data_IF_567145176831
#
_entry.id   IF_567145176831
#
_cell.length_a   1.000
_cell.length_b   1.000
_cell.length_c   1.000
_cell.angle_alpha   90.00
_cell.angle_beta   90.00
_cell.angle_gamma   90.00
#
_symmetry.space_group_name_H-M   'P 1'
#
loop_
_entity.id
_entity.type
_entity.pdbx_description
1 polymer ?
#
# COMPACT_ATOMS: atom_id res chain seq x y z
N UNK A 1 13.16 -20.46 11.89
CA UNK A 1 12.31 -19.07 11.58
C UNK A 1 11.24 -18.92 11.44
N UNK A 2 10.19 -18.49 12.53
CA UNK A 2 9.03 -18.39 12.62
C UNK A 2 8.39 -18.10 11.56
N UNK A 3 7.32 -18.72 11.30
CA UNK A 3 5.69 -18.66 10.69
C UNK A 3 5.62 -16.76 10.28
N UNK A 4 5.44 -16.60 12.02
CA UNK A 4 4.83 -14.90 12.11
C UNK A 4 5.75 -13.82 12.00
N UNK A 5 7.30 -14.24 11.85
CA UNK A 5 7.98 -13.70 11.56
C UNK A 5 8.00 -13.15 9.50
N UNK A 6 8.18 -14.36 8.97
CA UNK A 6 8.04 -13.97 7.69
C UNK A 6 6.48 -13.27 7.01
N UNK A 7 5.89 -13.61 7.70
CA UNK A 7 4.34 -13.00 7.57
C UNK A 7 3.95 -11.13 7.73
N UNK A 8 5.40 -11.47 9.15
CA UNK A 8 5.56 -9.87 9.08
C UNK A 8 6.21 -8.54 8.43
N UNK A 9 7.33 -9.70 8.19
CA UNK A 9 8.37 -8.95 6.68
C UNK A 9 7.50 -8.77 5.34
N UNK A 10 6.98 -10.35 4.73
CA UNK A 10 5.30 -9.99 4.04
C UNK A 10 4.54 -8.77 3.98
N UNK A 11 4.38 -8.38 5.17
CA UNK A 11 3.65 -7.75 5.10
C UNK A 11 3.68 -6.13 4.89
N UNK A 12 5.44 -5.67 5.95
CA UNK A 12 5.57 -4.70 5.53
C UNK A 12 6.09 -4.32 4.11
N UNK A 13 6.24 -5.46 3.36
CA UNK A 13 6.85 -5.33 1.73
C UNK A 13 5.77 -5.13 0.67
N UNK A 14 4.23 -5.37 1.34
CA UNK A 14 3.10 -5.16 0.62
C UNK A 14 2.46 -4.04 0.72
N UNK A 15 2.48 -3.31 2.21
CA UNK A 15 1.58 -2.30 2.90
C UNK A 15 1.49 -1.35 2.34
N UNK A 16 3.00 -0.75 1.21
CA UNK A 16 2.87 0.50 0.40
C UNK A 16 2.24 0.12 -0.64
N UNK A 17 2.21 -0.79 -1.19
CA UNK A 17 1.78 -1.07 -2.85
C UNK A 17 0.24 -0.79 -2.51
N UNK A 18 -0.18 -1.80 -0.88
CA UNK A 18 -2.12 -1.52 -0.92
C UNK A 18 -2.18 0.19 -0.75
N UNK A 19 -1.46 0.76 -0.29
CA UNK A 19 -2.19 2.14 0.04
C UNK A 19 -2.12 2.96 -0.97
N UNK A 20 -1.08 2.67 -2.19
CA UNK A 20 -0.64 3.41 -3.52
C UNK A 20 -2.14 2.59 -4.67
N UNK A 21 -2.40 1.80 -4.89
CA UNK A 21 -3.42 1.51 -5.20
C UNK A 21 -5.02 1.91 -4.16
N UNK A 22 -4.89 1.81 -3.22
CA UNK A 22 -5.81 2.74 -2.85
C UNK A 22 -6.27 3.97 -3.45
N UNK A 23 -5.03 4.82 -3.71
CA UNK A 23 -5.14 6.04 -3.21
C UNK A 23 -5.16 6.31 -5.39
N UNK A 24 -4.80 5.21 -6.15
CA UNK A 24 -5.21 5.01 -7.27
C UNK A 24 -6.55 5.18 -7.85
N UNK A 25 -7.56 4.66 -6.99
CA UNK A 25 -8.94 4.74 -7.51
C UNK A 25 -9.63 5.96 -7.08
N UNK A 26 -9.07 7.04 -5.95
CA UNK A 26 -8.96 8.18 -5.55
C UNK A 26 -8.68 8.89 -4.73
N UNK A 27 -8.59 10.25 -4.29
CA UNK A 27 -7.55 11.13 -3.70
C UNK A 27 -8.58 10.52 -2.44
N UNK A 28 -8.03 10.27 -0.88
CA UNK A 28 -8.86 9.54 0.35
C UNK A 28 -7.31 10.39 1.71
N UNK A 29 -8.75 10.46 2.94
CA UNK A 29 -8.15 10.83 3.95
C UNK A 29 -7.44 9.74 4.59
N UNK A 30 -6.36 9.52 5.71
CA UNK A 30 -6.15 9.13 6.49
C UNK A 30 -7.12 7.35 6.97
N UNK A 31 -8.38 8.09 7.26
CA UNK A 31 -9.05 7.57 7.60
C UNK A 31 -9.83 6.08 6.92
N UNK A 32 -10.22 6.98 5.72
CA UNK A 32 -10.54 6.10 4.18
C UNK A 32 -9.67 5.01 3.89
N UNK A 33 -8.56 5.49 3.47
CA UNK A 33 -7.35 4.01 3.51
C UNK A 33 -7.00 3.12 5.19
N UNK A 34 -7.27 3.32 5.68
CA UNK A 34 -7.51 2.39 6.89
C UNK A 34 -8.82 1.51 6.90
N UNK A 35 -9.77 2.23 6.75
CA UNK A 35 -11.38 1.55 6.56
C UNK A 35 -11.37 0.16 5.29
N UNK A 36 -10.45 0.96 4.05
CA UNK A 36 -10.46 0.26 2.74
C UNK A 36 -8.94 -1.45 3.18
N UNK A 37 -8.13 -1.15 3.67
CA UNK A 37 -6.99 -1.66 4.29
C UNK A 37 -7.98 -2.53 5.26
N UNK A 38 -9.02 -2.70 6.53
CA UNK A 38 -9.72 -3.01 7.14
C UNK A 38 -10.68 -4.09 6.51
N UNK A 39 -11.27 -3.55 5.55
CA UNK A 39 -11.91 -4.61 4.35
C UNK A 39 -11.59 -5.70 3.50
N UNK A 40 -10.18 -5.45 3.16
CA UNK A 40 -9.25 -6.25 3.08
C UNK A 40 -8.43 -7.36 3.99
N UNK A 41 -9.12 -6.94 5.24
CA UNK A 41 -8.63 -7.53 6.36
C UNK A 41 -6.56 -7.14 6.68
N UNK A 42 -6.79 -6.74 6.67
CA UNK A 42 -5.40 -5.90 6.81
C UNK A 42 -5.19 -5.12 7.79
N UNK A 43 -5.05 -5.43 8.90
CA UNK A 43 -5.51 -3.92 10.12
C UNK A 43 -3.85 -3.52 10.41
N UNK A 44 -4.30 -1.98 10.42
CA UNK A 44 -3.05 -0.94 10.51
C UNK A 44 -3.69 0.00 11.62
N UNK A 45 -2.67 0.60 11.78
CA UNK A 45 -3.33 1.90 13.23
C UNK A 45 -2.34 3.05 12.17
N UNK A 46 -3.00 4.07 12.92
CA UNK A 46 -2.68 5.13 12.23
C UNK A 46 -1.13 5.39 12.90
N UNK A 47 -0.26 5.26 13.86
CA UNK A 47 1.07 4.93 14.08
C UNK A 47 2.15 4.45 13.52
N UNK A 48 1.18 3.17 11.86
CA UNK A 48 1.69 3.03 10.98
C UNK A 48 1.92 3.59 9.59
N UNK A 49 0.52 4.29 8.97
CA UNK A 49 0.15 4.35 8.20
C UNK A 49 0.80 5.76 8.07
N UNK A 50 0.40 7.04 9.36
CA UNK A 50 1.25 8.29 8.80
C UNK A 50 2.12 8.41 8.48
N UNK A 51 3.36 7.66 9.48
CA UNK A 51 5.18 7.53 8.67
C UNK A 51 5.07 7.26 6.86
N UNK A 52 4.14 6.21 6.56
CA UNK A 52 4.05 5.44 5.64
C UNK A 52 4.14 6.70 4.24
N UNK A 53 2.36 7.36 4.53
CA UNK A 53 2.04 8.43 3.99
C UNK A 53 3.31 9.42 3.89
N UNK A 54 3.91 10.23 5.19
CA UNK A 54 4.73 10.97 4.80
C UNK A 54 6.15 10.63 3.66
N UNK A 55 6.61 9.34 4.39
CA UNK A 55 7.64 8.86 3.56
C UNK A 55 7.55 8.87 1.88
N UNK A 56 6.42 8.66 1.70
CA UNK A 56 5.88 8.40 0.18
C UNK A 56 5.60 9.23 -0.08
N UNK A 57 4.89 10.65 0.21
CA UNK A 57 4.89 12.22 0.27
C UNK A 57 6.56 12.92 -0.25
N UNK A 58 7.23 12.44 0.74
CA UNK A 58 8.57 12.68 0.51
C UNK A 58 9.06 12.48 -0.55
N UNK A 59 9.53 11.25 -1.01
CA UNK A 59 9.62 10.31 -2.07
C UNK A 59 9.22 11.15 -3.39
N UNK A 60 8.44 12.02 -3.51
CA UNK A 60 7.19 12.57 -4.58
C UNK A 60 6.27 11.70 -4.63
N UNK A 61 6.04 10.33 -4.55
CA UNK A 61 4.94 9.84 -5.25
C UNK A 61 3.75 10.17 -4.67
N UNK A 62 3.33 10.77 -3.69
CA UNK A 62 1.72 11.02 -2.87
C UNK A 62 2.03 13.00 -3.22
N UNK A 63 1.15 13.16 -3.31
CA UNK A 63 0.90 14.99 -2.68
C UNK A 63 -0.55 14.65 -1.54
N UNK A 64 -0.99 15.72 -1.40
CA UNK A 64 -2.42 16.23 -0.26
C UNK A 64 -2.71 17.31 -0.92
N UNK A 65 -4.26 17.67 -0.87
CA UNK A 65 -4.64 18.76 -0.29
C UNK A 65 -5.78 18.86 0.74
N UNK A 66 -5.98 19.79 0.91
CA UNK A 66 -6.64 20.70 1.99
C UNK A 66 -7.59 20.40 1.71
N UNK A 67 -8.49 19.93 2.05
CA UNK A 67 -10.32 19.67 1.78
C UNK A 67 -11.01 19.82 3.39
N UNK A 68 -11.59 21.15 3.41
CA UNK A 68 -12.80 21.62 4.45
C UNK A 68 -13.59 20.83 4.70
N UNK A 69 -13.94 20.24 5.96
CA UNK A 69 -14.74 19.21 6.40
C UNK A 69 -15.48 19.70 6.74
N UNK A 70 -17.12 19.09 6.65
CA UNK A 70 -18.31 20.24 7.27
C UNK A 70 -18.53 20.33 8.72
N UNK A 71 -17.53 19.22 9.19
CA UNK A 71 -17.25 19.42 10.53
C UNK A 71 -15.84 18.78 11.25
N UNK A 72 -15.39 20.06 11.90
CA UNK A 72 -13.95 19.49 12.22
C UNK A 72 -12.81 20.58 11.43
N UNK A 73 -11.41 20.48 11.77
CA UNK A 73 -10.14 20.73 11.49
C UNK A 73 -10.49 20.81 9.60
N UNK A 74 -9.47 20.99 8.85
CA UNK A 74 -9.78 20.64 7.79
C UNK A 74 -8.57 19.56 7.31
N UNK A 75 -9.17 18.45 6.45
CA UNK A 75 -8.37 17.42 6.09
C UNK A 75 -7.36 17.25 5.10
N UNK A 76 -6.36 16.49 5.47
CA UNK A 76 -5.29 16.08 4.39
C UNK A 76 -5.89 15.02 3.31
N UNK A 77 -6.60 15.33 2.39
CA UNK A 77 -6.32 13.74 0.91
C UNK A 77 -5.24 13.76 0.45
N UNK A 78 -4.92 12.76 1.00
CA UNK A 78 -3.82 12.39 -0.24
C UNK A 78 -4.00 11.63 -1.61
N UNK A 79 -3.32 11.98 -2.53
CA UNK A 79 -3.25 11.14 -3.99
C UNK A 79 -1.99 10.90 -4.73
N UNK A 80 -2.17 10.52 -5.81
CA UNK A 80 -1.14 9.70 -6.26
C UNK A 80 -0.62 11.04 -7.19
N UNK A 81 0.32 11.27 -7.46
CA UNK A 81 1.67 12.05 -8.03
C UNK A 81 1.57 11.39 -9.39
N UNK A 82 1.81 11.95 -10.77
CA UNK A 82 2.20 11.22 -11.63
C UNK A 82 3.61 10.41 -11.87
N UNK A 83 4.11 10.76 -10.47
CA UNK A 83 5.48 9.95 -10.59
C UNK A 83 4.89 8.64 -9.58
N UNK A 84 4.19 9.19 -8.88
CA UNK A 84 3.50 7.96 -7.91
C UNK A 84 2.78 6.98 -9.07
N UNK A 85 2.06 7.60 -10.20
CA UNK A 85 0.97 6.12 -10.38
C UNK A 85 2.15 5.59 -11.83
N UNK A 86 3.72 6.16 -12.18
CA UNK A 86 4.90 5.69 -13.03
C UNK A 86 5.12 4.17 -11.94
N UNK A 87 5.52 4.74 -10.58
CA UNK A 87 6.35 3.95 -9.46
C UNK A 87 5.34 2.82 -9.43
N UNK A 88 4.04 2.81 -8.99
CA UNK A 88 2.38 1.80 -9.05
C UNK A 88 2.91 0.82 -10.12
N UNK A 89 3.00 1.34 -11.08
CA UNK A 89 3.01 0.32 -12.70
C UNK A 89 4.34 -0.75 -12.27
N UNK A 90 5.68 0.14 -11.60
CA UNK A 90 6.96 -0.52 -11.52
C UNK A 90 6.60 -1.41 -10.64
N UNK A 91 5.92 -1.25 -9.62
CA UNK A 91 5.95 -2.26 -8.30
C UNK A 91 4.86 -3.00 -8.45
N UNK A 92 3.84 -3.41 -9.59
CA UNK A 92 2.86 -4.17 -10.27
C UNK A 92 3.23 -5.31 -10.83
N UNK A 93 4.20 -4.69 -11.84
CA UNK A 93 5.38 -5.63 -12.93
C UNK A 93 5.97 -6.27 -11.43
N UNK A 94 6.50 -5.66 -10.96
CA UNK A 94 7.50 -6.55 -9.90
C UNK A 94 6.43 -7.44 -8.78
N UNK A 95 5.26 -6.75 -8.44
CA UNK A 95 4.38 -7.94 -7.88
C UNK A 95 4.14 -8.92 -8.61
N UNK A 96 4.09 -9.17 -9.85
CA UNK A 96 3.15 -10.24 -11.13
C UNK A 96 4.76 -10.97 -10.95
N UNK A 97 5.60 -10.55 -11.34
CA UNK A 97 7.46 -11.56 -10.90
C UNK A 97 7.38 -12.51 -9.89
N UNK A 98 6.92 -11.70 -9.17
CA UNK A 98 6.89 -12.44 -7.48
C UNK A 98 5.85 -13.61 -7.43
N UNK A 99 4.38 -13.14 -7.85
CA UNK A 99 3.76 -14.19 -7.80
C UNK A 99 3.93 -15.60 -8.90
N UNK A 100 4.48 -15.05 -10.10
CA UNK A 100 4.61 -16.08 -11.07
C UNK A 100 5.80 -16.76 -10.86
N UNK A 101 6.89 -16.34 -9.88
CA UNK A 101 8.24 -17.56 -9.64
C UNK A 101 7.12 -18.28 -8.53
N UNK A 102 6.47 -17.65 -7.51
CA UNK A 102 6.16 -18.79 -6.57
C UNK A 102 5.61 -19.69 -6.74
N UNK A 103 4.24 -19.34 -7.93
CA UNK A 103 3.29 -20.10 -8.56
C UNK A 103 4.45 -21.12 -9.45
N UNK A 104 4.98 -21.04 -10.12
CA UNK A 104 6.09 -21.45 -10.91
C UNK A 104 6.70 -22.82 -10.34
N UNK A 105 7.17 -22.54 -9.04
CA UNK A 105 8.40 -23.36 -7.84
C UNK A 105 7.10 -24.37 -7.13
N UNK A 106 5.59 -24.13 -7.23
CA UNK A 106 4.67 -24.74 -6.42
C UNK A 106 4.42 -25.93 -7.41
N UNK A 107 4.11 -25.73 -8.87
CA UNK A 107 3.55 -26.48 -9.93
C UNK A 107 4.64 -27.42 -10.30
N UNK A 108 6.26 -27.40 -9.96
CA UNK A 108 7.15 -28.11 -10.10
C UNK A 108 6.96 -29.59 -9.06
N UNK A 109 6.37 -30.85 -9.95
CA UNK A 109 6.54 -31.57 -8.52
C UNK A 109 7.65 -32.21 -8.10
N UNK A 110 7.67 -32.09 -7.00
CA UNK A 110 9.03 -32.86 -6.66
C UNK A 110 9.27 -34.21 -7.61
N UNK A 111 10.38 -34.44 -8.38
CA UNK A 111 10.95 -35.35 -8.85
C UNK A 111 12.13 -36.05 -8.19
N UNK A 112 12.01 -36.39 -7.10
CA UNK A 112 12.74 -37.74 -6.31
C UNK A 112 12.48 -38.62 -7.31
#
# INVERSE_FOLDING_TARGET
MNSENIKSQMRKGYLEFCILLILEKKPAYASDILNELKAAKLIVVEGTLYPLLTRLKNSGYLDYNWIESLQGPPRKYYELTENGKQFLSEIEEAWQEIKNVVEHIKQQPNNE
#
